data_IF_929560216105
#
_entry.id   IF_929560216105
#
_cell.length_a   1.000
_cell.length_b   1.000
_cell.length_c   1.000
_cell.angle_alpha   90.00
_cell.angle_beta   90.00
_cell.angle_gamma   90.00
#
_symmetry.space_group_name_H-M   'P 1'
#
loop_
_entity.id
_entity.type
_entity.pdbx_description
1 polymer ?
#
# COMPACT_ATOMS: atom_id res chain seq x y z
N UNK A 1 -33.15 -13.58 25.20
CA UNK A 1 -32.05 -14.45 26.29
C UNK A 1 -30.39 -13.71 25.50
N UNK A 2 -29.83 -13.44 26.73
CA UNK A 2 -28.41 -13.49 26.43
C UNK A 2 -27.49 -14.59 26.47
N UNK A 3 -27.30 -15.25 25.52
CA UNK A 3 -26.67 -16.29 25.95
C UNK A 3 -24.79 -16.14 26.44
N UNK A 4 -25.05 -16.37 27.45
CA UNK A 4 -23.24 -16.33 28.27
C UNK A 4 -22.22 -17.07 27.90
N UNK A 5 -22.03 -16.12 26.69
CA UNK A 5 -20.30 -17.00 26.05
C UNK A 5 -19.35 -17.06 27.38
N UNK A 6 -19.46 -18.21 27.49
CA UNK A 6 -17.83 -18.29 28.63
C UNK A 6 -16.62 -18.64 27.76
N UNK A 7 -15.91 -17.64 28.11
CA UNK A 7 -14.73 -17.87 27.37
C UNK A 7 -13.78 -18.27 28.38
N UNK A 8 -12.78 -19.46 27.84
CA UNK A 8 -12.03 -20.19 28.92
C UNK A 8 -10.65 -19.57 28.93
N UNK A 9 -9.48 -19.70 29.78
CA UNK A 9 -8.19 -18.55 29.52
C UNK A 9 -7.20 -19.70 30.17
N UNK A 10 -6.42 -20.09 28.78
CA UNK A 10 -5.09 -20.61 29.56
C UNK A 10 -3.63 -20.18 29.43
N UNK A 11 -3.31 -20.23 30.49
CA UNK A 11 -1.39 -19.38 30.17
C UNK A 11 -0.91 -19.80 29.34
N UNK A 12 -0.04 -19.23 28.20
CA UNK A 12 0.36 -19.54 26.92
C UNK A 12 1.68 -19.13 27.53
N UNK A 13 2.44 -17.95 27.82
CA UNK A 13 3.13 -17.67 28.20
C UNK A 13 3.66 -16.26 28.98
N UNK A 14 4.84 -15.84 29.69
CA UNK A 14 4.99 -14.74 30.70
C UNK A 14 6.16 -13.74 30.54
N UNK A 15 5.94 -12.92 30.39
CA UNK A 15 7.42 -11.75 30.96
C UNK A 15 7.20 -10.54 31.65
N UNK A 16 7.99 -9.68 32.01
CA UNK A 16 8.04 -9.06 33.61
C UNK A 16 7.38 -7.63 32.97
N UNK A 17 7.17 -7.68 31.43
CA UNK A 17 6.47 -6.84 30.66
C UNK A 17 5.30 -6.88 29.66
N UNK A 18 5.04 -8.63 29.98
CA UNK A 18 3.99 -8.80 28.55
C UNK A 18 3.58 -10.40 29.28
N UNK A 19 2.02 -10.41 29.28
CA UNK A 19 1.36 -11.63 29.98
C UNK A 19 0.70 -12.06 28.56
N UNK A 20 0.97 -13.25 28.05
CA UNK A 20 0.13 -14.26 26.99
C UNK A 20 -0.53 -15.11 27.48
N UNK A 21 -1.77 -15.34 27.30
CA UNK A 21 -3.04 -16.38 27.42
C UNK A 21 -3.81 -16.85 26.10
N UNK A 22 -4.12 -18.21 25.76
CA UNK A 22 -5.02 -18.43 25.02
C UNK A 22 -6.37 -18.36 25.59
N UNK A 23 -6.97 -17.62 24.68
CA UNK A 23 -8.58 -17.42 24.61
C UNK A 23 -9.50 -18.66 23.51
N UNK A 24 -10.40 -19.60 24.23
CA UNK A 24 -11.07 -20.16 23.56
C UNK A 24 -12.64 -19.55 24.10
N UNK A 25 -13.09 -19.75 23.18
CA UNK A 25 -15.00 -19.24 23.32
C UNK A 25 -15.56 -20.20 22.22
N UNK A 26 -16.13 -21.11 22.63
CA UNK A 26 -16.87 -22.33 21.29
C UNK A 26 -16.02 -23.40 20.46
N UNK A 27 -15.95 -22.98 19.27
CA UNK A 27 -14.75 -23.31 18.50
C UNK A 27 -13.81 -22.23 18.04
N UNK A 28 -13.70 -21.16 18.96
CA UNK A 28 -12.81 -20.16 18.53
C UNK A 28 -11.74 -20.03 19.22
N UNK A 29 -10.56 -20.25 18.98
CA UNK A 29 -9.01 -20.27 20.00
C UNK A 29 -8.28 -19.05 19.10
N UNK A 30 -7.53 -18.65 19.84
CA UNK A 30 -6.38 -16.88 19.50
C UNK A 30 -5.74 -17.14 20.98
N UNK A 31 -4.89 -16.40 20.90
CA UNK A 31 -3.80 -15.98 21.41
C UNK A 31 -4.02 -14.54 21.69
N UNK A 32 -3.89 -14.02 22.98
CA UNK A 32 -4.16 -12.58 23.29
C UNK A 32 -2.82 -12.29 24.57
N UNK A 33 -2.13 -11.66 23.97
CA UNK A 33 -1.02 -10.82 24.40
C UNK A 33 -1.08 -9.81 25.00
N UNK A 34 -0.87 -9.27 26.25
CA UNK A 34 -1.04 -7.64 27.24
C UNK A 34 0.22 -7.64 27.64
N UNK A 35 0.54 -6.43 26.45
CA UNK A 35 1.69 -5.58 27.34
C UNK A 35 1.92 -4.36 27.67
N UNK A 36 2.69 -4.30 28.40
CA UNK A 36 3.09 -3.02 29.20
C UNK A 36 4.43 -2.77 29.21
N UNK A 37 4.98 -1.90 27.75
CA UNK A 37 6.21 -2.15 27.85
C UNK A 37 6.85 -0.92 28.74
N UNK A 38 8.33 -1.27 28.57
CA UNK A 38 9.40 -0.45 29.43
C UNK A 38 9.36 1.53 29.19
N UNK A 39 9.20 2.03 29.58
CA UNK A 39 9.34 3.85 29.40
C UNK A 39 10.74 3.90 28.80
N UNK A 40 11.78 3.43 29.85
CA UNK A 40 13.44 3.32 29.13
C UNK A 40 13.43 2.20 27.96
N UNK A 41 14.19 3.11 26.79
CA UNK A 41 14.30 1.98 25.35
C UNK A 41 15.20 1.13 25.66
N UNK A 42 16.23 0.80 26.19
CA UNK A 42 17.24 0.04 26.55
C UNK A 42 16.38 -1.44 26.94
N UNK A 43 15.57 -1.02 28.10
CA UNK A 43 14.86 -1.72 28.69
C UNK A 43 13.87 -2.31 27.77
N UNK A 44 13.16 -1.62 27.16
CA UNK A 44 11.94 -2.47 25.97
C UNK A 44 12.77 -3.01 24.96
N UNK A 45 13.64 -3.04 24.49
CA UNK A 45 14.42 -4.32 23.56
C UNK A 45 14.14 -5.86 24.42
N UNK A 46 13.68 -5.90 25.52
CA UNK A 46 13.80 -7.20 25.82
C UNK A 46 12.28 -7.69 25.73
N UNK A 47 11.14 -6.47 25.85
CA UNK A 47 9.84 -7.18 25.14
C UNK A 47 9.59 -7.35 23.76
N UNK A 48 10.43 -6.53 23.01
CA UNK A 48 10.69 -6.87 21.28
C UNK A 48 11.19 -8.26 21.25
N UNK A 49 12.24 -8.48 21.90
CA UNK A 49 12.93 -9.80 21.43
C UNK A 49 11.76 -10.98 22.04
N UNK A 50 11.28 -10.68 22.79
CA UNK A 50 10.08 -11.34 23.81
C UNK A 50 8.77 -11.63 22.76
N UNK A 51 8.38 -10.98 21.79
CA UNK A 51 7.15 -10.52 21.22
C UNK A 51 7.60 -11.03 19.68
N UNK A 52 8.69 -11.21 18.86
CA UNK A 52 9.53 -11.63 18.22
C UNK A 52 9.18 -13.43 18.12
N UNK A 53 9.88 -13.66 19.37
CA UNK A 53 9.98 -15.06 20.02
C UNK A 53 8.53 -16.05 20.06
N UNK A 54 7.68 -14.46 20.31
CA UNK A 54 6.02 -15.71 20.61
C UNK A 54 5.65 -15.27 18.67
N UNK A 55 6.07 -14.53 18.52
CA UNK A 55 5.48 -14.60 16.85
C UNK A 55 6.03 -15.65 16.25
N UNK A 56 6.88 -16.38 15.99
CA UNK A 56 7.98 -17.64 16.01
C UNK A 56 6.91 -18.91 16.52
N UNK A 57 6.42 -18.58 17.76
CA UNK A 57 5.44 -20.12 18.06
C UNK A 57 4.31 -20.10 18.35
N UNK A 58 3.62 -18.79 18.01
CA UNK A 58 2.17 -18.57 17.88
C UNK A 58 1.14 -19.13 16.29
N UNK A 59 1.12 -19.89 16.49
CA UNK A 59 0.30 -20.07 14.39
C UNK A 59 -0.86 -19.64 14.29
N UNK A 60 -2.08 -19.72 15.83
CA UNK A 60 -3.17 -19.06 16.27
C UNK A 60 -3.12 -17.47 15.66
N UNK A 61 -4.53 -16.91 15.39
CA UNK A 61 -4.57 -15.73 15.75
C UNK A 61 -4.44 -15.10 16.86
N UNK A 62 -3.81 -14.14 16.85
CA UNK A 62 -2.88 -13.16 17.78
C UNK A 62 -2.72 -11.84 17.96
N UNK A 63 -3.71 -11.57 19.24
CA UNK A 63 -3.75 -9.97 19.14
C UNK A 63 -2.92 -9.74 20.54
N UNK A 64 -2.36 -8.70 20.38
CA UNK A 64 -1.43 -8.15 21.03
C UNK A 64 -2.15 -6.43 21.49
N UNK A 65 -2.15 -6.29 22.46
CA UNK A 65 -2.62 -4.82 23.17
C UNK A 65 -1.79 -4.55 24.48
N UNK A 66 -1.88 -2.99 24.67
CA UNK A 66 -1.56 -2.51 25.74
C UNK A 66 -0.58 -1.22 25.52
N UNK A 67 0.19 -0.89 26.46
CA UNK A 67 1.30 0.34 26.60
C UNK A 67 2.23 0.13 25.71
N UNK A 68 2.47 0.41 24.65
CA UNK A 68 3.97 0.03 23.98
C UNK A 68 4.40 0.95 24.26
N UNK A 69 4.45 2.60 25.24
CA UNK A 69 5.60 3.20 25.29
C UNK A 69 6.66 3.67 23.94
N UNK A 70 5.53 3.46 22.88
CA UNK A 70 6.69 3.98 21.87
C UNK A 70 5.09 4.29 20.33
N UNK A 71 5.32 5.35 19.96
CA UNK A 71 4.49 5.49 18.41
C UNK A 71 4.89 5.30 17.41
N UNK A 72 4.18 5.13 15.98
CA UNK A 72 4.75 5.12 15.05
C UNK A 72 4.78 6.06 14.01
N UNK A 73 3.94 7.12 14.55
CA UNK A 73 3.62 8.56 14.12
C UNK A 73 3.70 9.12 14.41
N UNK A 74 3.71 10.58 14.11
CA UNK A 74 4.50 11.74 14.32
C UNK A 74 3.12 12.31 14.59
N UNK A 75 2.17 12.19 14.04
CA UNK A 75 0.83 12.48 14.70
C UNK A 75 0.19 12.04 16.09
N UNK A 76 0.78 11.04 16.43
CA UNK A 76 0.27 10.24 17.69
C UNK A 76 0.88 10.93 18.49
N UNK A 77 2.00 12.30 18.32
CA UNK A 77 2.73 12.67 19.52
C UNK A 77 1.87 14.43 19.83
N UNK A 78 1.72 14.89 20.62
CA UNK A 78 1.46 16.36 20.67
C UNK A 78 2.73 17.36 21.65
N UNK A 79 3.18 18.34 21.20
CA UNK A 79 3.91 18.81 22.51
C UNK A 79 5.64 17.99 22.73
N UNK A 80 5.81 17.13 21.68
CA UNK A 80 6.72 16.37 22.65
C UNK A 80 7.71 16.15 21.55
N UNK A 81 8.87 15.71 21.26
CA UNK A 81 9.64 15.23 20.05
C UNK A 81 9.32 13.63 19.76
N UNK A 82 9.17 13.43 18.17
CA UNK A 82 8.65 12.14 17.54
C UNK A 82 10.16 11.68 17.17
N UNK A 83 10.47 10.31 17.45
CA UNK A 83 11.33 9.96 17.04
C UNK A 83 11.67 8.51 15.85
N UNK A 84 11.58 8.73 14.77
CA UNK A 84 11.97 8.27 13.70
C UNK A 84 12.35 6.77 13.53
N UNK A 85 13.86 6.97 14.26
CA UNK A 85 14.22 5.55 14.56
C UNK A 85 14.03 4.97 15.73
N UNK A 86 13.07 5.28 16.65
CA UNK A 86 12.52 4.49 17.52
C UNK A 86 10.75 3.68 17.07
N UNK A 87 10.34 4.83 16.35
CA UNK A 87 9.37 4.22 15.30
C UNK A 87 9.72 3.00 14.29
N UNK A 88 10.62 2.92 13.63
CA UNK A 88 11.40 2.06 12.65
C UNK A 88 11.21 0.92 13.22
N UNK A 89 12.16 0.78 14.72
CA UNK A 89 12.45 -0.26 15.39
C UNK A 89 11.43 -0.81 15.58
N UNK A 90 9.85 -0.25 16.42
CA UNK A 90 9.12 -1.14 16.51
C UNK A 90 7.96 -1.16 15.72
N UNK A 91 8.34 -0.65 14.49
CA UNK A 91 7.39 -1.36 13.04
C UNK A 91 8.44 -2.56 12.69
N UNK A 92 9.97 -2.46 12.50
CA UNK A 92 10.20 -3.64 12.11
C UNK A 92 9.32 -4.71 13.15
N UNK A 93 9.71 -4.53 14.33
CA UNK A 93 9.01 -5.87 15.44
C UNK A 93 7.87 -5.86 14.83
N UNK A 94 6.71 -5.03 14.63
CA UNK A 94 5.46 -5.77 14.16
C UNK A 94 5.64 -6.45 13.29
N UNK A 95 6.30 -5.86 11.84
CA UNK A 95 6.03 -6.73 10.49
C UNK A 95 6.62 -7.79 10.85
N UNK A 96 8.26 -8.04 11.56
CA UNK A 96 8.48 -9.43 11.39
C UNK A 96 7.36 -10.32 12.21
N UNK A 97 6.74 -10.09 12.90
CA UNK A 97 5.79 -10.81 13.61
C UNK A 97 4.13 -10.74 13.45
N UNK A 98 4.42 -10.08 12.03
CA UNK A 98 3.19 -9.99 11.16
C UNK A 98 2.04 -9.46 11.73
N UNK A 99 2.26 -8.21 12.82
CA UNK A 99 1.43 -7.74 13.42
C UNK A 99 0.85 -5.94 12.52
N UNK A 100 -0.58 -6.37 12.46
CA UNK A 100 -0.80 -4.95 11.82
C UNK A 100 -1.63 -4.18 12.85
N UNK A 101 -1.53 -2.75 12.92
CA UNK A 101 -2.49 -1.56 13.92
C UNK A 101 -3.53 -2.20 13.20
N UNK A 102 -4.46 -2.22 14.38
CA UNK A 102 -6.06 -1.76 14.37
C UNK A 102 -6.78 -0.63 14.00
N UNK A 103 -5.85 0.57 14.59
CA UNK A 103 -6.37 1.68 14.34
C UNK A 103 -7.04 1.67 15.96
N UNK A 104 -7.16 2.91 16.34
CA UNK A 104 -8.18 3.45 17.66
C UNK A 104 -9.35 4.33 17.22
N UNK A 105 -10.15 4.01 17.77
CA UNK A 105 -11.21 4.71 18.23
C UNK A 105 -11.49 5.47 18.83
N UNK A 106 -12.12 6.57 18.74
CA UNK A 106 -12.09 7.33 20.09
C UNK A 106 -11.08 8.65 20.15
N UNK A 107 -10.50 8.47 22.10
CA UNK A 107 -9.51 9.95 22.02
C UNK A 107 -8.70 9.38 21.70
N UNK A 108 -7.97 10.64 20.56
CA UNK A 108 -6.40 10.87 20.30
C UNK A 108 -5.43 10.16 20.70
N UNK A 109 -5.95 10.49 21.82
CA UNK A 109 -4.36 10.16 22.90
C UNK A 109 -4.94 9.95 24.22
N UNK A 110 -3.68 8.82 24.53
CA UNK A 110 -4.40 8.08 25.73
C UNK A 110 -3.54 8.77 26.91
N UNK A 111 -2.09 9.50 26.40
CA UNK A 111 -1.12 10.12 27.72
C UNK A 111 -1.26 10.97 27.61
N UNK A 112 -1.22 12.09 28.72
CA UNK A 112 -0.88 13.02 28.78
C UNK A 112 0.44 13.34 30.22
N UNK A 113 0.93 14.85 29.92
CA UNK A 113 1.78 15.29 31.09
C UNK A 113 1.81 16.53 30.64
N UNK A 114 1.56 17.22 32.30
CA UNK A 114 1.71 18.47 31.87
C UNK A 114 3.06 19.37 32.21
N UNK A 115 3.98 19.67 31.49
CA UNK A 115 5.75 19.99 31.67
C UNK A 115 5.91 21.55 31.53
N UNK A 116 5.91 22.42 32.63
CA UNK A 116 6.04 23.85 32.35
C UNK A 116 5.09 24.04 31.69
N UNK A 117 3.59 24.17 31.57
CA UNK A 117 3.11 25.01 30.87
C UNK A 117 2.63 24.54 29.42
N UNK A 118 3.22 23.51 29.08
CA UNK A 118 3.25 22.58 27.82
C UNK A 118 2.64 21.17 27.85
N UNK A 119 1.58 21.15 27.50
CA UNK A 119 0.83 19.61 27.71
C UNK A 119 1.62 19.03 26.68
N UNK A 120 2.02 18.08 26.93
CA UNK A 120 2.67 16.54 26.23
C UNK A 120 1.60 15.85 26.05
N UNK A 121 1.26 15.13 24.92
CA UNK A 121 0.31 13.94 24.84
C UNK A 121 0.89 13.00 23.78
N UNK A 122 0.26 11.67 24.37
CA UNK A 122 0.58 10.32 23.33
C UNK A 122 -0.19 9.41 22.99
N UNK A 123 -0.09 8.51 22.25
CA UNK A 123 -1.12 7.60 22.13
C UNK A 123 -0.25 6.39 21.88
N UNK A 124 -0.29 6.17 23.42
CA UNK A 124 0.75 4.76 23.56
C UNK A 124 -0.04 3.38 23.91
N UNK A 125 -1.08 3.64 24.05
CA UNK A 125 -1.81 2.46 23.69
C UNK A 125 -2.57 1.78 22.39
N UNK A 126 -1.92 0.58 22.02
CA UNK A 126 -2.40 0.20 21.01
C UNK A 126 -3.05 -1.34 20.69
N UNK A 127 -3.65 -1.48 19.84
CA UNK A 127 -3.87 -2.92 19.83
C UNK A 127 -3.85 -3.46 18.11
N UNK A 128 -2.65 -4.23 18.07
CA UNK A 128 -2.20 -4.96 17.21
C UNK A 128 -2.62 -6.44 16.89
N UNK A 129 -3.04 -7.18 16.01
CA UNK A 129 -3.11 -8.36 15.61
C UNK A 129 -2.15 -8.81 14.49
N UNK A 130 -1.80 -10.32 14.59
CA UNK A 130 -1.18 -10.81 13.45
C UNK A 130 -2.70 -11.32 12.25
N UNK A 131 -2.68 -10.84 10.96
CA UNK A 131 -3.30 -11.14 9.95
C UNK A 131 -3.44 -12.61 9.89
N UNK A 132 -3.36 -13.59 10.83
CA UNK A 132 -3.31 -14.89 10.89
C UNK A 132 -4.13 -15.38 9.46
N UNK A 133 -3.71 -15.65 7.90
CA UNK A 133 -4.40 -16.10 6.68
C UNK A 133 -5.13 -15.30 6.10
N UNK A 134 -5.78 -13.83 6.39
CA UNK A 134 -6.43 -13.30 5.26
C UNK A 134 -5.59 -12.56 3.71
N UNK A 135 -4.13 -12.23 4.41
CA UNK A 135 -2.98 -11.79 3.23
C UNK A 135 -2.27 -12.72 2.32
N UNK A 136 -1.94 -14.09 3.51
CA UNK A 136 -1.44 -15.22 2.57
C UNK A 136 -2.52 -15.98 1.62
N UNK A 137 -2.08 -16.31 0.14
CA UNK A 137 -2.83 -17.02 -0.45
C UNK A 137 -2.17 -18.37 -0.10
N UNK A 138 -3.29 -19.13 0.55
CA UNK A 138 -2.86 -20.71 1.22
C UNK A 138 -2.61 -21.54 -0.07
N UNK A 139 -2.93 -21.35 -1.30
CA UNK A 139 -3.08 -22.04 -2.48
C UNK A 139 -3.97 -21.66 -3.49
N UNK A 140 -3.72 -22.48 -4.55
CA UNK A 140 -4.92 -22.21 -5.36
C UNK A 140 -5.06 -23.45 -6.26
N UNK A 141 -6.26 -23.51 -7.16
CA UNK A 141 -6.65 -24.35 -8.04
C UNK A 141 -6.23 -23.84 -9.72
N UNK A 142 -5.06 -24.72 -9.91
CA UNK A 142 -5.08 -24.17 -11.73
C UNK A 142 -5.92 -24.63 -12.45
N UNK A 143 -5.79 -24.22 -13.50
CA UNK A 143 -6.96 -24.16 -14.90
C UNK A 143 -6.83 -25.94 -15.55
N UNK A 144 -5.38 -26.63 -14.83
CA UNK A 144 -5.41 -27.68 -15.06
C UNK A 144 -6.19 -28.91 -14.08
N UNK A 145 -7.30 -28.39 -13.17
CA UNK A 145 -7.49 -28.97 -11.98
C UNK A 145 -6.81 -29.11 -10.70
N UNK A 146 -5.38 -29.11 -11.00
CA UNK A 146 -4.24 -29.22 -9.67
C UNK A 146 -4.43 -28.38 -8.28
N UNK A 147 -4.25 -28.73 -7.42
CA UNK A 147 -4.41 -27.82 -6.28
C UNK A 147 -2.75 -27.75 -5.48
N UNK A 148 -2.15 -26.38 -6.27
CA UNK A 148 -0.98 -25.50 -5.71
C UNK A 148 -0.77 -25.08 -4.62
N UNK A 149 -0.10 -25.39 -3.81
CA UNK A 149 0.65 -24.07 -2.64
C UNK A 149 2.14 -24.13 -2.77
N UNK A 150 3.02 -24.75 -3.51
CA UNK A 150 4.25 -23.79 -3.91
C UNK A 150 3.96 -22.18 -4.28
N UNK A 151 4.34 -21.44 -3.66
CA UNK A 151 4.62 -19.53 -4.07
C UNK A 151 5.21 -19.64 -5.29
N UNK A 152 6.12 -20.45 -5.87
CA UNK A 152 6.69 -20.05 -7.19
C UNK A 152 5.86 -20.40 -8.42
N UNK A 153 5.38 -21.37 -7.83
CA UNK A 153 4.07 -21.68 -9.06
C UNK A 153 2.95 -20.72 -8.87
N UNK A 154 2.58 -20.82 -7.63
CA UNK A 154 1.38 -20.05 -7.63
C UNK A 154 1.84 -18.53 -8.21
N UNK A 155 3.00 -17.89 -7.85
CA UNK A 155 3.63 -16.47 -8.49
C UNK A 155 3.38 -16.22 -10.15
N UNK A 156 4.05 -17.32 -10.69
CA UNK A 156 4.32 -17.60 -11.94
C UNK A 156 2.82 -17.56 -12.77
N UNK A 157 1.86 -18.24 -11.85
CA UNK A 157 0.56 -18.29 -12.47
C UNK A 157 -0.13 -17.15 -12.27
N UNK A 158 0.07 -16.54 -10.95
CA UNK A 158 -0.55 -15.41 -11.21
C UNK A 158 -0.20 -14.22 -12.65
N UNK A 159 1.13 -14.08 -12.69
CA UNK A 159 1.56 -13.22 -13.46
C UNK A 159 1.11 -13.42 -14.38
N UNK A 160 0.87 -14.65 -15.06
CA UNK A 160 0.50 -15.22 -16.92
C UNK A 160 -1.22 -15.07 -16.80
N UNK A 161 -1.83 -15.44 -15.86
CA UNK A 161 -3.16 -15.09 -15.44
C UNK A 161 -3.49 -13.62 -16.13
N UNK A 162 -2.58 -12.36 -15.19
CA UNK A 162 -3.53 -11.44 -15.22
C UNK A 162 -2.42 -10.30 -16.70
N UNK A 163 -1.50 -10.63 -16.52
CA UNK A 163 -0.72 -10.51 -18.14
C UNK A 163 -2.14 -11.04 -19.32
N UNK A 164 -2.17 -12.18 -19.07
CA UNK A 164 -3.32 -12.62 -19.67
C UNK A 164 -4.50 -11.78 -20.60
N UNK A 165 -5.02 -11.67 -19.09
CA UNK A 165 -6.20 -11.03 -18.39
C UNK A 165 -6.27 -9.50 -19.07
N UNK A 166 -5.55 -9.03 -19.01
CA UNK A 166 -4.78 -7.41 -19.69
C UNK A 166 -4.34 -7.26 -20.85
N UNK A 167 -3.61 -8.23 -21.39
CA UNK A 167 -3.19 -8.47 -23.12
C UNK A 167 -4.71 -8.14 -23.88
N UNK A 168 -4.24 -7.12 -24.89
CA UNK A 168 -5.40 -7.60 -25.68
C UNK A 168 -5.30 -8.18 -26.85
N UNK A 169 -5.71 -9.20 -26.96
CA UNK A 169 -5.74 -10.44 -28.14
C UNK A 169 -6.29 -9.65 -29.18
N UNK A 170 -4.90 -9.82 -30.31
CA UNK A 170 -5.30 -9.15 -31.47
C UNK A 170 -6.49 -10.04 -32.44
N UNK A 171 -7.45 -10.47 -31.82
CA UNK A 171 -7.98 -11.48 -32.27
C UNK A 171 -9.55 -10.51 -32.71
N UNK A 172 -9.97 -9.33 -32.16
CA UNK A 172 -10.66 -8.54 -32.88
C UNK A 172 -10.54 -7.72 -33.66
N UNK A 173 -10.57 -8.08 -34.91
CA UNK A 173 -10.41 -7.07 -35.92
C UNK A 173 -10.44 -5.66 -35.92
N UNK A 174 -9.12 -4.74 -36.60
CA UNK A 174 -8.94 -3.09 -36.02
C UNK A 174 -10.07 -2.82 -35.67
N UNK A 175 -10.13 -2.09 -34.65
CA UNK A 175 -11.48 -1.40 -33.91
C UNK A 175 -11.84 -0.65 -35.12
N UNK A 176 -13.13 -1.08 -34.53
CA UNK A 176 -14.29 -0.08 -36.21
C UNK A 176 -14.32 1.22 -35.64
N UNK A 177 -13.25 1.89 -35.80
CA UNK A 177 -13.41 3.26 -36.03
C UNK A 177 -14.41 3.47 -37.58
N UNK A 178 -15.53 3.32 -37.51
CA UNK A 178 -16.23 4.01 -38.54
C UNK A 178 -15.89 4.76 -39.44
N UNK A 179 -15.45 4.26 -41.08
CA UNK A 179 -14.90 5.06 -41.96
C UNK A 179 -14.71 6.31 -42.33
N UNK A 180 -14.67 7.41 -41.14
CA UNK A 180 -14.45 8.98 -41.00
C UNK A 180 -13.05 9.01 -40.66
N UNK A 181 -12.85 10.24 -41.15
CA UNK A 181 -12.24 11.46 -40.88
C UNK A 181 -12.31 11.09 -38.95
N UNK A 182 -11.36 10.75 -38.58
CA UNK A 182 -11.05 10.92 -36.78
C UNK A 182 -11.04 12.55 -36.78
N UNK A 183 -12.03 12.97 -35.73
CA UNK A 183 -12.48 14.26 -34.95
C UNK A 183 -11.21 14.62 -35.06
N UNK A 184 -10.52 15.49 -35.98
CA UNK A 184 -9.32 16.64 -36.06
C UNK A 184 -8.86 17.35 -34.77
N UNK A 185 -8.17 16.74 -33.77
CA UNK A 185 -8.07 18.22 -32.60
C UNK A 185 -7.91 19.78 -33.13
N UNK A 186 -8.32 20.37 -32.63
CA UNK A 186 -8.06 21.88 -32.91
C UNK A 186 -6.95 22.34 -32.67
N UNK A 187 -6.35 22.83 -33.79
CA UNK A 187 -5.13 23.84 -32.80
C UNK A 187 -4.52 24.16 -31.48
N UNK A 188 -5.26 24.65 -31.10
CA UNK A 188 -5.47 24.63 -29.50
C UNK A 188 -5.18 23.71 -28.94
N UNK A 189 -5.95 22.46 -28.99
CA UNK A 189 -5.82 21.03 -28.17
C UNK A 189 -4.16 20.79 -29.04
N UNK A 190 -3.91 20.97 -29.81
CA UNK A 190 -2.64 20.41 -30.29
C UNK A 190 -1.38 20.66 -29.85
N UNK A 191 -1.52 22.04 -29.70
CA UNK A 191 -0.40 23.13 -28.88
C UNK A 191 -0.12 22.61 -28.02
N UNK A 192 -1.33 22.54 -26.72
CA UNK A 192 -1.56 22.44 -25.28
C UNK A 192 -0.54 20.92 -24.94
N UNK A 193 -1.34 19.82 -26.10
CA UNK A 193 -0.26 18.13 -25.61
C UNK A 193 0.75 18.15 -26.39
N UNK A 194 1.58 19.60 -27.30
CA UNK A 194 2.94 19.39 -27.65
C UNK A 194 3.59 20.34 -26.83
N UNK A 195 2.62 21.20 -25.86
CA UNK A 195 3.20 22.22 -24.58
C UNK A 195 4.34 21.13 -23.67
N UNK A 196 5.76 22.44 -23.05
CA UNK A 196 6.79 21.51 -22.68
C UNK A 196 6.21 21.12 -21.38
N UNK A 197 6.30 20.12 -20.54
CA UNK A 197 5.81 19.70 -18.97
C UNK A 197 6.80 21.34 -18.03
N UNK A 198 5.71 21.92 -17.35
CA UNK A 198 6.45 22.59 -16.53
C UNK A 198 6.58 22.19 -15.20
N UNK A 199 7.86 22.81 -14.42
CA UNK A 199 7.70 22.42 -13.19
C UNK A 199 6.75 22.07 -12.30
N UNK A 200 5.70 23.21 -11.93
CA UNK A 200 5.02 23.58 -11.55
C UNK A 200 3.95 22.60 -11.85
N UNK A 201 3.37 22.13 -13.20
CA UNK A 201 2.75 21.19 -13.33
C UNK A 201 3.13 19.95 -12.69
N UNK A 202 4.55 19.00 -12.53
CA UNK A 202 4.75 18.43 -11.80
C UNK A 202 4.98 18.31 -10.24
N UNK A 203 4.87 19.32 -9.84
CA UNK A 203 4.46 19.85 -8.48
C UNK A 203 3.27 20.06 -7.88
N UNK A 204 2.45 20.24 -8.51
CA UNK A 204 0.89 20.30 -8.46
C UNK A 204 0.64 18.76 -8.25
N UNK A 205 1.27 18.02 -9.17
CA UNK A 205 0.72 16.52 -9.46
C UNK A 205 0.98 16.03 -8.25
N UNK A 206 2.56 15.80 -7.93
CA UNK A 206 3.08 15.55 -6.47
C UNK A 206 2.02 15.50 -5.40
N UNK A 207 2.36 17.20 -5.07
CA UNK A 207 1.15 18.24 -3.53
C UNK A 207 0.06 17.23 -3.93
N UNK A 208 -0.84 17.23 -4.52
CA UNK A 208 -2.15 16.40 -4.60
C UNK A 208 -2.28 14.57 -4.53
N UNK A 209 -1.05 13.98 -4.48
CA UNK A 209 -1.27 12.67 -3.93
C UNK A 209 -1.47 12.61 -2.80
N UNK A 210 -2.01 11.69 -2.17
CA UNK A 210 -2.25 11.20 -0.99
C UNK A 210 -1.01 10.78 -0.04
N UNK A 211 -0.02 11.51 0.89
CA UNK A 211 1.15 11.25 1.50
C UNK A 211 1.94 9.98 1.33
N UNK A 212 0.93 9.11 2.44
CA UNK A 212 1.00 7.82 2.67
C UNK A 212 0.13 6.93 2.06
N UNK A 213 0.31 6.82 0.55
CA UNK A 213 0.47 5.48 -0.21
C UNK A 213 0.92 4.36 0.05
N UNK A 214 1.00 3.14 -0.45
CA UNK A 214 1.25 2.33 -0.74
C UNK A 214 2.82 2.75 -1.79
N UNK A 215 3.70 2.35 -1.43
CA UNK A 215 5.10 2.77 -2.27
C UNK A 215 5.28 1.67 -3.95
N UNK A 216 5.78 1.33 -4.46
CA UNK A 216 6.21 1.03 -5.27
C UNK A 216 7.46 0.43 -5.21
N UNK A 217 8.14 -0.93 -6.37
CA UNK A 217 9.36 -1.47 -5.74
C UNK A 217 10.45 -0.36 -5.32
N UNK A 218 10.43 0.72 -5.18
CA UNK A 218 11.58 1.61 -5.19
C UNK A 218 11.68 2.02 -3.53
N UNK A 219 10.17 1.73 -3.12
CA UNK A 219 10.06 2.22 -1.94
C UNK A 219 9.63 3.41 -1.05
N UNK A 220 9.63 4.56 -2.49
CA UNK A 220 9.29 5.43 -2.25
C UNK A 220 8.25 6.04 -1.94
N UNK A 221 7.56 7.12 -1.38
CA UNK A 221 6.04 7.06 -0.94
C UNK A 221 6.22 9.01 -1.84
N UNK A 222 4.46 8.99 -1.97
CA UNK A 222 4.44 10.44 -2.08
C UNK A 222 5.21 11.33 -1.11
N UNK A 223 4.64 11.05 0.00
CA UNK A 223 5.38 12.16 1.45
C UNK A 223 6.86 12.46 1.03
N UNK A 224 7.90 11.26 0.42
CA UNK A 224 9.20 11.61 0.57
C UNK A 224 9.47 12.75 -0.67
N UNK A 225 8.38 12.65 -1.68
CA UNK A 225 8.81 14.07 -2.80
C UNK A 225 7.89 15.31 -2.63
N UNK A 226 7.35 15.16 -1.33
CA UNK A 226 6.45 16.22 -1.00
C UNK A 226 7.19 17.22 -0.26
N UNK A 227 7.97 16.07 1.20
CA UNK A 227 8.69 16.97 1.99
C UNK A 227 10.09 17.28 1.78
N UNK A 228 11.01 16.28 0.49
CA UNK A 228 12.21 16.64 -0.02
C UNK A 228 12.13 17.37 -1.36
N UNK A 229 10.83 18.30 -1.90
CA UNK A 229 10.89 18.88 -2.94
C UNK A 229 11.65 19.99 -3.45
N UNK A 230 12.31 20.96 -2.29
CA UNK A 230 13.17 21.45 -2.44
C UNK A 230 14.68 20.86 -3.38
N UNK A 231 14.66 19.49 -2.92
CA UNK A 231 16.32 18.88 -3.38
C UNK A 231 15.59 17.86 -4.26
N UNK A 232 14.65 16.66 -4.80
CA UNK A 232 14.32 16.28 -5.16
C UNK A 232 13.38 16.21 -6.80
N UNK A 233 12.99 17.43 -6.58
CA UNK A 233 12.27 17.96 -7.28
C UNK A 233 12.29 18.37 -8.79
N UNK A 234 13.33 19.00 -8.91
CA UNK A 234 14.66 18.80 -9.91
C UNK A 234 14.86 17.81 -11.53
N UNK A 235 15.03 16.99 -10.17
CA UNK A 235 15.40 15.77 -11.01
C UNK A 235 14.62 14.79 -11.39
N UNK A 236 13.13 14.88 -10.40
CA UNK A 236 11.88 14.48 -10.91
C UNK A 236 11.10 15.06 -12.10
N UNK A 237 11.22 15.93 -12.26
CA UNK A 237 10.75 17.05 -13.23
C UNK A 237 11.55 17.70 -14.76
N UNK A 238 12.97 16.88 -14.64
CA UNK A 238 13.67 16.54 -16.29
C UNK A 238 13.23 15.07 -15.99
N UNK A 239 12.86 13.95 -15.25
CA UNK A 239 12.61 12.43 -15.75
C UNK A 239 11.28 12.34 -16.23
N UNK A 240 10.08 13.11 -15.84
CA UNK A 240 8.57 13.61 -16.26
C UNK A 240 8.88 14.40 -17.56
N UNK A 241 9.68 15.58 -17.67
CA UNK A 241 9.66 15.94 -19.00
C UNK A 241 10.67 15.15 -20.22
N UNK A 242 11.49 14.56 -19.36
CA UNK A 242 12.30 13.77 -20.64
C UNK A 242 11.11 12.96 -21.17
N UNK A 243 10.59 11.86 -20.38
CA UNK A 243 9.35 11.17 -20.88
C UNK A 243 8.41 11.68 -21.84
N UNK A 244 8.37 12.55 -21.47
CA UNK A 244 7.07 13.48 -22.69
C UNK A 244 7.52 13.81 -23.99
N UNK A 245 9.47 14.49 -23.97
CA UNK A 245 10.30 14.92 -25.36
C UNK A 245 10.17 13.66 -25.88
N UNK A 246 10.93 12.57 -24.98
CA UNK A 246 11.12 11.55 -26.24
C UNK A 246 10.20 10.41 -26.40
N UNK A 247 8.53 10.81 -25.56
CA UNK A 247 7.59 9.26 -26.02
C UNK A 247 7.98 8.27 -25.20
N UNK A 248 9.08 7.89 -24.51
CA UNK A 248 9.04 7.07 -23.54
C UNK A 248 9.65 7.60 -22.39
N UNK A 249 9.86 6.48 -21.36
CA UNK A 249 10.01 6.44 -19.57
C UNK A 249 11.26 5.00 -19.38
N UNK A 250 12.25 5.57 -18.81
CA UNK A 250 13.10 4.49 -18.58
C UNK A 250 11.89 3.29 -17.70
N UNK A 251 12.50 1.98 -18.48
CA UNK A 251 11.42 0.91 -17.88
C UNK A 251 11.48 0.28 -16.37
N UNK A 252 12.89 0.68 -15.37
CA UNK A 252 13.00 0.63 -14.36
C UNK A 252 12.04 1.49 -13.90
N UNK A 253 11.18 2.77 -14.16
CA UNK A 253 10.02 3.47 -13.63
C UNK A 253 8.55 2.37 -13.58
N UNK A 254 8.59 1.49 -14.47
CA UNK A 254 7.41 0.96 -15.09
C UNK A 254 7.35 0.00 -14.33
N UNK A 255 8.46 -0.51 -13.34
CA UNK A 255 8.38 -1.80 -12.65
C UNK A 255 7.05 -1.38 -11.46
N UNK A 256 6.37 -2.47 -11.55
CA UNK A 256 4.82 -2.72 -10.70
C UNK A 256 5.16 -3.83 -9.52
N UNK A 257 4.65 -3.83 -8.57
CA UNK A 257 4.73 -4.86 -7.66
C UNK A 257 3.10 -5.17 -7.54
N UNK A 258 2.76 -6.34 -7.62
CA UNK A 258 1.45 -6.51 -8.08
C UNK A 258 1.14 -7.49 -6.24
N UNK A 259 -0.05 -6.88 -6.16
CA UNK A 259 -0.67 -7.26 -4.92
C UNK A 259 -2.10 -7.86 -4.88
N UNK A 260 -2.59 -8.97 -4.65
CA UNK A 260 -3.26 -9.30 -4.70
C UNK A 260 -4.69 -9.54 -3.68
N UNK A 261 -5.87 -8.84 -3.42
CA UNK A 261 -6.58 -8.55 -2.99
C UNK A 261 -7.76 -9.57 -3.11
N UNK A 262 -8.03 -10.52 -1.89
CA UNK A 262 -9.44 -11.08 -2.00
C UNK A 262 -11.15 -10.73 -2.24
N UNK A 263 -11.42 -11.00 -2.93
CA UNK A 263 -13.04 -10.75 -3.68
C UNK A 263 -14.08 -11.61 -2.61
N UNK A 264 -13.51 -12.44 -1.94
CA UNK A 264 -14.35 -13.70 -1.28
C UNK A 264 -13.77 -14.11 -0.36
N UNK A 265 -14.30 -14.64 0.88
CA UNK A 265 -13.86 -15.38 2.06
C UNK A 265 -12.50 -16.21 1.88
N UNK A 266 -12.76 -17.19 0.73
CA UNK A 266 -12.33 -18.40 0.76
C UNK A 266 -12.06 -18.14 -0.70
N UNK A 267 -10.69 -17.12 -1.54
CA UNK A 267 -10.49 -17.22 -2.13
C UNK A 267 -9.46 -19.19 -2.54
N UNK A 268 -10.21 -19.52 -4.07
CA UNK A 268 -9.49 -20.51 -4.95
C UNK A 268 -8.42 -20.57 -6.05
N UNK A 269 -9.56 -19.30 -6.99
CA UNK A 269 -8.94 -19.34 -8.17
C UNK A 269 -8.60 -17.73 -7.72
N UNK A 270 -7.77 -17.30 -9.23
CA UNK A 270 -6.85 -16.25 -9.25
C UNK A 270 -8.05 -15.26 -9.95
N UNK A 271 -9.08 -15.99 -10.49
CA UNK A 271 -10.71 -15.15 -10.33
C UNK A 271 -10.95 -14.63 -9.48
N UNK A 272 -10.77 -14.85 -8.02
CA UNK A 272 -11.28 -14.48 -6.75
C UNK A 272 -10.54 -13.73 -6.14
N UNK A 273 -9.67 -12.74 -7.09
CA UNK A 273 -8.72 -12.02 -6.70
C UNK A 273 -8.80 -10.44 -7.18
N UNK A 274 -8.64 -9.58 -6.38
CA UNK A 274 -8.57 -7.81 -7.37
C UNK A 274 -6.79 -8.43 -7.39
N UNK A 275 -6.08 -7.60 -8.66
CA UNK A 275 -5.02 -7.32 -8.64
C UNK A 275 -4.77 -6.08 -8.40
N UNK A 276 -3.95 -5.58 -7.57
CA UNK A 276 -3.56 -4.23 -7.59
C UNK A 276 -1.88 -3.70 -8.06
N UNK A 277 -2.03 -2.59 -8.31
CA UNK A 277 -0.90 -2.53 -9.24
C UNK A 277 0.12 -1.39 -8.15
N UNK A 278 1.15 -1.79 -7.41
CA UNK A 278 2.06 -0.53 -6.82
C UNK A 278 2.94 -0.38 -7.51
N UNK A 279 2.64 0.52 -8.15
CA UNK A 279 3.29 1.60 -9.29
C UNK A 279 4.54 2.61 -8.23
N UNK A 280 5.68 2.72 -8.55
CA UNK A 280 6.32 3.85 -8.35
C UNK A 280 5.92 5.24 -8.37
N UNK A 281 6.67 6.34 -7.89
CA UNK A 281 5.85 7.33 -7.61
C UNK A 281 6.19 8.32 -8.80
N UNK A 282 7.33 8.02 -9.48
CA UNK A 282 7.86 9.30 -10.41
C UNK A 282 6.88 8.76 -11.51
N UNK A 283 6.82 7.23 -11.66
CA UNK A 283 5.87 6.65 -12.88
C UNK A 283 4.13 7.36 -12.57
N UNK A 284 3.74 7.32 -11.50
CA UNK A 284 2.06 7.59 -10.88
C UNK A 284 1.92 9.31 -11.42
N UNK A 285 3.21 10.07 -10.78
CA UNK A 285 3.17 11.54 -11.49
C UNK A 285 3.53 11.97 -12.99
N UNK A 286 4.14 11.39 -14.29
CA UNK A 286 4.07 10.95 -15.20
C UNK A 286 2.38 10.84 -16.27
N UNK A 287 2.10 9.60 -15.49
CA UNK A 287 0.51 9.21 -15.85
C UNK A 287 -0.87 10.58 -15.20
N UNK A 288 -0.21 10.98 -14.37
CA UNK A 288 -0.65 11.69 -14.04
C UNK A 288 -1.15 13.23 -15.22
N UNK A 289 0.23 13.83 -14.84
CA UNK A 289 0.36 15.10 -15.74
C UNK A 289 -0.28 14.39 -17.49
N UNK A 290 -0.01 13.32 -17.80
CA UNK A 290 -0.43 12.81 -18.98
C UNK A 290 -2.40 12.72 -19.19
N UNK A 291 -3.22 12.43 -17.96
CA UNK A 291 -4.27 12.61 -17.45
C UNK A 291 -4.73 14.50 -17.50
N UNK A 292 -3.73 15.01 -17.16
CA UNK A 292 -4.35 16.92 -17.05
C UNK A 292 -4.27 17.24 -18.80
N UNK A 293 -3.28 16.30 -19.85
CA UNK A 293 -3.28 17.05 -20.78
C UNK A 293 -4.49 16.24 -21.90
N UNK A 294 -4.63 15.00 -21.49
CA UNK A 294 -5.75 13.90 -21.94
C UNK A 294 -7.21 14.90 -21.52
N UNK A 295 -7.59 15.34 -20.08
CA UNK A 295 -8.49 15.88 -19.66
C UNK A 295 -8.90 17.42 -21.03
N UNK A 296 -7.97 18.07 -20.67
CA UNK A 296 -7.69 19.46 -21.92
C UNK A 296 -8.48 19.25 -22.79
N UNK A 297 -7.81 17.92 -23.44
CA UNK A 297 -7.79 17.69 -25.16
C UNK A 297 -9.56 17.52 -25.07
N UNK A 298 -10.14 16.74 -24.08
CA UNK A 298 -11.64 16.09 -24.13
C UNK A 298 -12.57 17.52 -24.04
N UNK A 299 -12.14 18.54 -23.18
CA UNK A 299 -13.00 19.99 -22.96
C UNK A 299 -12.86 20.45 -24.13
N UNK A 300 -11.80 20.58 -25.16
CA UNK A 300 -11.84 21.63 -26.49
C UNK A 300 -12.61 20.64 -27.30
N UNK A 301 -12.63 19.24 -27.22
CA UNK A 301 -13.42 18.31 -27.95
C UNK A 301 -13.87 17.41 -27.44
N UNK A 302 -15.47 17.55 -27.09
CA UNK A 302 -15.98 16.61 -26.32
C UNK A 302 -16.70 15.08 -27.10
N UNK A 303 -16.66 15.69 -28.55
CA UNK A 303 -16.57 14.53 -29.19
C UNK A 303 -15.65 13.63 -29.67
N UNK A 304 -14.23 13.41 -29.00
CA UNK A 304 -13.09 13.16 -28.87
C UNK A 304 -13.72 12.23 -28.47
N UNK A 305 -13.73 10.60 -29.09
CA UNK A 305 -13.99 9.18 -28.34
C UNK A 305 -13.13 9.17 -27.12
N UNK A 306 -13.26 8.20 -25.83
CA UNK A 306 -12.63 7.98 -24.98
C UNK A 306 -11.62 6.86 -25.18
N UNK A 307 -12.04 5.94 -26.06
CA UNK A 307 -11.10 5.08 -26.48
C UNK A 307 -9.79 5.36 -27.00
N UNK A 308 -10.08 6.21 -27.91
CA UNK A 308 -8.83 7.20 -28.62
C UNK A 308 -8.05 7.23 -27.35
N UNK A 309 -8.26 7.99 -26.22
CA UNK A 309 -8.04 8.83 -24.90
C UNK A 309 -6.87 7.65 -24.19
N UNK A 310 -7.07 6.59 -24.47
CA UNK A 310 -6.99 5.09 -23.67
C UNK A 310 -5.85 4.38 -24.60
N UNK A 311 -6.04 4.79 -26.26
CA UNK A 311 -4.94 4.38 -26.89
C UNK A 311 -3.74 5.29 -26.39
N UNK A 312 -3.91 6.48 -26.85
CA UNK A 312 -2.82 7.84 -26.89
C UNK A 312 -1.93 6.88 -25.20
N UNK A 313 -2.59 6.62 -24.10
CA UNK A 313 -2.29 6.33 -23.22
C UNK A 313 -1.55 4.77 -23.23
N UNK A 314 -1.76 3.44 -23.92
CA UNK A 314 -1.10 2.65 -24.76
C UNK A 314 -0.18 3.23 -24.89
N UNK A 315 -0.12 3.65 -26.21
CA UNK A 315 0.96 3.72 -27.12
C UNK A 315 2.17 5.08 -26.56
N UNK A 316 1.97 6.12 -25.54
CA UNK A 316 3.03 6.57 -25.00
C UNK A 316 3.41 5.75 -23.52
N UNK A 317 2.81 4.46 -23.26
CA UNK A 317 3.21 3.60 -22.05
C UNK A 317 4.22 2.24 -22.99
N UNK A 318 4.17 2.03 -24.18
CA UNK A 318 4.70 0.87 -25.01
C UNK A 318 4.99 0.01 -24.36
N UNK A 319 4.28 -0.52 -22.93
CA UNK A 319 4.61 -1.48 -22.32
C UNK A 319 4.01 -1.77 -20.93
N UNK A 320 2.69 -2.30 -20.93
CA UNK A 320 2.08 -2.54 -19.53
C UNK A 320 3.09 -2.51 -18.73
N UNK A 321 2.80 -2.42 -17.78
CA UNK A 321 3.57 -2.23 -16.27
C UNK A 321 3.90 -3.32 -15.91
N UNK A 322 5.46 -3.92 -15.95
CA UNK A 322 6.24 -5.13 -16.08
C UNK A 322 5.50 -5.90 -14.75
N UNK A 323 4.82 -6.26 -13.98
CA UNK A 323 4.52 -6.72 -12.43
C UNK A 323 5.34 -8.00 -12.40
N UNK A 324 6.83 -7.46 -11.26
CA UNK A 324 7.29 -8.54 -10.49
C UNK A 324 6.44 -9.40 -9.77
#
# INVERSE_FOLDING_TARGET
>A
MAMSCTAVLSEFDSHAQAISFTVAEGSKNWVCTAVYANPRVELRQRVWAHLRELGRRITLPWLVLGDFNEILLSTECRGGRFSMTRASQFLEVLNECNLLDMGAKGLRFTWYRNQRGVVLAKRLDCVVCNVARRNKIQGLLLPDGSWHTDPVVMKMEAVRFFKELFSFNNAHGPLDMHAGVPPGLGGEAQSALTAPVTREEVRRAVMSMKSFKAPGPDGFQPFFFKQYWPIVGDELWRTVKDAFQLGYSDISLLETQMVLIPKVDHPVSLKDFRPISLCNVAWKVISKVLVVYLNFTKRENPSFPNSNLYILLVNFCGVVPTAK
#
